data_IF_036884798230
#
_entry.id   IF_036884798230
#
_cell.length_a   1.000
_cell.length_b   1.000
_cell.length_c   1.000
_cell.angle_alpha   90.00
_cell.angle_beta   90.00
_cell.angle_gamma   90.00
#
_symmetry.space_group_name_H-M   'P 1'
#
loop_
_entity.id
_entity.type
_entity.pdbx_description
1 polymer ?
#
# COMPACT_ATOMS: atom_id res chain seq x y z
N UNK A 1 -17.63 -7.23 29.04
CA UNK A 1 -18.28 -6.64 28.07
C UNK A 1 -18.54 -7.93 26.98
N UNK A 2 -19.63 -7.92 26.34
CA UNK A 2 -19.52 -8.73 25.61
C UNK A 2 -18.81 -8.60 23.94
N UNK A 3 -18.43 -8.97 23.21
CA UNK A 3 -18.21 -8.69 21.77
C UNK A 3 -19.82 -8.71 21.01
N UNK A 4 -19.06 -7.33 20.52
CA UNK A 4 -21.27 -7.46 20.13
C UNK A 4 -20.33 -7.80 18.31
N UNK A 5 -21.19 -8.34 17.42
CA UNK A 5 -21.21 -8.18 16.01
C UNK A 5 -22.12 -7.87 15.37
N UNK A 6 -21.70 -7.22 13.91
CA UNK A 6 -22.74 -7.72 12.63
C UNK A 6 -22.97 -8.20 11.78
N UNK A 7 -24.11 -8.61 11.51
CA UNK A 7 -24.40 -9.17 9.98
C UNK A 7 -23.88 -9.22 9.17
N UNK A 8 -22.97 -9.72 8.00
CA UNK A 8 -22.40 -9.53 7.22
C UNK A 8 -20.33 -9.30 7.92
N UNK A 9 -20.43 -9.15 9.01
CA UNK A 9 -18.82 -9.08 9.21
C UNK A 9 -18.06 -10.30 9.24
N UNK A 10 -16.99 -10.24 8.68
CA UNK A 10 -16.33 -11.16 8.57
C UNK A 10 -15.65 -11.67 9.84
N UNK A 11 -14.98 -12.67 10.70
CA UNK A 11 -14.73 -13.34 11.94
C UNK A 11 -13.55 -14.23 11.48
N UNK A 12 -12.74 -14.31 12.57
CA UNK A 12 -11.81 -15.46 12.53
C UNK A 12 -12.29 -16.15 14.08
N UNK A 13 -11.84 -17.58 14.07
CA UNK A 13 -11.91 -18.37 15.48
C UNK A 13 -10.32 -17.76 16.17
N UNK A 14 -10.94 -17.44 17.13
CA UNK A 14 -9.52 -16.92 18.11
C UNK A 14 -9.00 -18.50 19.50
N UNK A 15 -10.02 -19.17 19.25
CA UNK A 15 -10.34 -20.27 20.12
C UNK A 15 -10.27 -21.35 19.39
N UNK A 16 -10.01 -23.03 19.37
CA UNK A 16 -10.33 -24.15 19.47
C UNK A 16 -11.79 -24.36 19.64
N UNK A 17 -12.46 -24.29 18.91
CA UNK A 17 -14.39 -25.29 19.10
C UNK A 17 -14.67 -26.66 18.41
N UNK A 18 -15.00 -27.32 19.13
CA UNK A 18 -15.40 -28.74 18.52
C UNK A 18 -14.51 -29.00 17.48
N UNK A 19 -14.98 -28.98 15.54
CA UNK A 19 -14.09 -29.29 14.73
C UNK A 19 -13.20 -28.30 13.82
N UNK A 20 -13.97 -26.83 15.05
CA UNK A 20 -12.95 -25.76 13.96
C UNK A 20 -11.77 -25.53 15.03
N UNK A 21 -10.58 -24.96 13.96
CA UNK A 21 -9.17 -24.51 14.39
C UNK A 21 -9.20 -22.94 14.70
N UNK A 22 -8.43 -22.67 15.48
CA UNK A 22 -7.48 -21.11 15.80
C UNK A 22 -7.41 -20.83 14.25
N UNK A 23 -8.01 -19.56 13.72
CA UNK A 23 -7.36 -19.12 12.27
C UNK A 23 -8.54 -19.27 11.58
N UNK A 24 -9.89 -20.90 11.54
CA UNK A 24 -10.85 -20.84 10.65
C UNK A 24 -11.78 -19.40 10.65
N UNK A 25 -11.81 -19.15 9.31
CA UNK A 25 -12.63 -17.79 8.73
C UNK A 25 -14.12 -18.12 8.54
N UNK A 26 -14.83 -16.61 8.65
CA UNK A 26 -16.23 -16.92 8.32
C UNK A 26 -17.38 -15.43 8.86
N UNK A 27 -18.04 -15.84 8.30
CA UNK A 27 -18.96 -14.47 8.22
C UNK A 27 -20.48 -14.69 9.21
N UNK A 28 -20.48 -13.39 10.40
CA UNK A 28 -21.63 -13.00 10.74
C UNK A 28 -22.80 -13.40 9.84
N UNK A 29 -23.37 -14.59 10.12
CA UNK A 29 -24.77 -14.65 9.05
C UNK A 29 -26.31 -14.33 10.26
N UNK A 30 -25.60 -14.26 11.74
CA UNK A 30 -27.15 -14.29 12.61
C UNK A 30 -26.41 -13.68 13.87
N UNK A 31 -26.66 -13.35 14.71
CA UNK A 31 -26.48 -13.17 16.13
C UNK A 31 -28.14 -12.98 16.88
N UNK A 32 -27.96 -13.45 17.72
CA UNK A 32 -28.82 -13.71 19.43
C UNK A 32 -27.42 -12.73 20.46
N UNK A 33 -28.69 -12.89 21.78
CA UNK A 33 -28.00 -12.22 23.06
C UNK A 33 -26.91 -13.04 23.27
N UNK A 34 -26.46 -14.21 23.06
CA UNK A 34 -25.92 -15.43 23.81
C UNK A 34 -24.94 -15.74 22.74
N UNK A 35 -25.24 -15.94 21.39
CA UNK A 35 -24.59 -16.56 20.34
C UNK A 35 -24.39 -15.77 19.59
N UNK A 36 -23.33 -15.90 18.49
CA UNK A 36 -23.34 -15.98 17.07
C UNK A 36 -22.98 -17.20 16.16
N UNK A 37 -23.76 -16.67 14.86
CA UNK A 37 -23.94 -17.57 13.90
C UNK A 37 -22.66 -17.52 12.91
N UNK A 38 -21.93 -17.92 12.50
CA UNK A 38 -20.74 -17.70 11.90
C UNK A 38 -20.97 -19.00 10.26
N UNK A 39 -21.29 -18.82 9.24
CA UNK A 39 -21.21 -19.06 8.10
C UNK A 39 -19.67 -19.51 7.69
N UNK A 40 -18.89 -20.68 7.94
CA UNK A 40 -17.71 -21.06 7.75
C UNK A 40 -17.29 -20.97 6.42
N UNK A 41 -16.22 -19.85 6.08
CA UNK A 41 -15.22 -19.88 4.75
C UNK A 41 -14.31 -20.74 4.33
N UNK A 42 -13.76 -20.75 5.76
CA UNK A 42 -12.25 -21.97 5.65
C UNK A 42 -12.69 -23.13 6.79
N UNK A 43 -11.40 -24.06 6.62
CA UNK A 43 -11.56 -25.21 7.35
C UNK A 43 -12.32 -26.59 7.11
N UNK A 44 -12.57 -27.70 8.07
CA UNK A 44 -13.23 -28.24 7.44
C UNK A 44 -14.76 -27.92 7.51
N UNK A 45 -15.31 -27.19 8.17
CA UNK A 45 -16.84 -26.98 8.30
C UNK A 45 -16.87 -25.97 6.98
N UNK A 46 -16.03 -25.59 6.30
CA UNK A 46 -16.36 -24.56 5.29
C UNK A 46 -18.17 -24.80 4.85
N UNK A 47 -18.30 -23.71 4.24
CA UNK A 47 -19.87 -23.62 4.02
C UNK A 47 -21.00 -23.65 4.40
N UNK A 48 -20.55 -24.65 5.69
CA UNK A 48 -21.64 -24.96 7.10
C UNK A 48 -21.71 -23.26 7.81
N UNK A 49 -22.84 -23.56 8.17
CA UNK A 49 -23.12 -22.32 10.10
C UNK A 49 -22.78 -22.99 11.17
N UNK A 50 -21.82 -22.36 11.65
CA UNK A 50 -21.22 -22.74 13.20
C UNK A 50 -21.74 -21.76 14.61
N UNK A 51 -22.66 -21.94 15.03
CA UNK A 51 -23.05 -21.85 16.50
C UNK A 51 -21.83 -21.69 17.88
N UNK A 52 -21.95 -20.04 17.32
CA UNK A 52 -20.67 -20.40 19.22
C UNK A 52 -20.90 -18.97 20.26
N UNK A 53 -19.92 -18.71 21.47
CA UNK A 53 -19.97 -17.25 21.85
C UNK A 53 -19.32 -16.76 21.57
N UNK A 54 -19.94 -15.08 21.71
CA UNK A 54 -19.02 -13.96 20.47
C UNK A 54 -17.58 -13.82 21.26
N UNK A 55 -17.13 -14.26 22.23
CA UNK A 55 -15.67 -14.10 22.82
C UNK A 55 -14.49 -15.12 21.98
N UNK A 56 -15.11 -16.57 21.29
CA UNK A 56 -14.18 -17.50 20.63
C UNK A 56 -14.21 -16.95 19.36
N UNK A 57 -14.80 -15.79 18.69
CA UNK A 57 -14.13 -15.67 17.48
C UNK A 57 -13.58 -13.49 18.10
N UNK A 58 -12.80 -13.38 16.84
CA UNK A 58 -12.50 -11.79 16.85
C UNK A 58 -12.90 -11.46 14.73
N UNK A 59 -13.44 -9.88 14.69
CA UNK A 59 -13.75 -9.19 13.68
C UNK A 59 -12.34 -9.75 13.21
N UNK A 60 -12.80 -10.46 11.55
CA UNK A 60 -11.48 -9.67 10.66
C UNK A 60 -11.93 -8.26 10.33
N UNK A 61 -10.98 -7.44 10.61
CA UNK A 61 -10.77 -6.14 9.62
C UNK A 61 -10.27 -6.14 8.74
N UNK A 62 -10.64 -5.86 7.96
CA UNK A 62 -10.02 -5.75 6.52
C UNK A 62 -8.52 -4.22 6.72
N UNK A 63 -7.26 -5.02 5.97
CA UNK A 63 -6.26 -4.08 6.13
C UNK A 63 -7.12 -3.23 5.38
N UNK A 64 -5.93 -1.87 5.95
CA UNK A 64 -6.06 -0.35 4.58
C UNK A 64 -5.44 -0.49 3.61
N UNK A 65 -6.41 -0.30 3.07
CA UNK A 65 -5.23 -0.57 1.21
C UNK A 65 -4.19 0.73 1.10
N UNK A 66 -4.10 1.40 1.81
CA UNK A 66 -2.72 2.42 1.77
C UNK A 66 -2.23 2.27 3.45
N UNK A 67 -0.73 3.32 3.56
CA UNK A 67 0.05 3.23 4.82
C UNK A 67 0.46 4.54 4.58
N UNK A 68 0.63 5.43 5.67
CA UNK A 68 0.90 6.74 5.93
C UNK A 68 2.70 6.62 4.93
N UNK A 69 3.18 7.61 3.97
CA UNK A 69 3.85 7.63 3.51
C UNK A 69 3.63 7.01 1.58
N UNK A 70 2.95 6.16 1.77
CA UNK A 70 2.52 6.05 0.44
C UNK A 70 2.30 7.11 -1.00
N UNK A 71 2.75 6.93 -2.19
CA UNK A 71 2.25 7.62 -2.86
C UNK A 71 1.18 7.08 -3.58
N UNK A 72 0.11 8.06 -3.76
CA UNK A 72 -1.33 7.49 -4.18
C UNK A 72 -1.55 8.71 -5.66
N UNK A 73 -2.06 8.19 -6.37
CA UNK A 73 -2.90 8.82 -7.28
C UNK A 73 -4.35 8.93 -7.11
N UNK A 74 -5.12 10.06 -7.28
CA UNK A 74 -6.73 10.19 -7.24
C UNK A 74 -6.74 9.79 -8.91
N UNK A 75 -7.60 8.69 -8.99
CA UNK A 75 -8.58 8.33 -9.90
C UNK A 75 -10.11 9.37 -10.23
N UNK A 76 -10.28 9.86 -9.23
CA UNK A 76 -11.74 10.19 -8.58
C UNK A 76 -12.06 11.40 -9.12
N UNK A 77 -12.88 12.39 -9.40
CA UNK A 77 -13.54 13.75 -9.54
C UNK A 77 -14.13 14.30 -9.01
N UNK A 78 -14.36 13.38 -7.91
CA UNK A 78 -15.58 13.50 -6.49
C UNK A 78 -14.79 14.37 -5.54
N UNK A 79 -15.28 15.56 -5.50
CA UNK A 79 -15.32 16.67 -4.25
C UNK A 79 -13.69 17.73 -4.46
N UNK A 80 -13.63 18.14 -3.10
CA UNK A 80 -12.19 19.13 -2.56
C UNK A 80 -11.26 19.43 -3.99
N UNK A 81 -12.12 19.50 -5.83
CA UNK A 81 -11.81 20.53 -6.57
C UNK A 81 -11.10 21.89 -5.69
N UNK A 82 -11.82 22.87 -5.21
CA UNK A 82 -11.78 24.48 -4.56
C UNK A 82 -10.31 24.12 -3.34
N UNK A 83 -9.55 22.71 -3.22
CA UNK A 83 -8.54 22.80 -2.07
C UNK A 83 -7.35 22.23 -3.25
N UNK A 84 -7.30 22.25 -4.59
CA UNK A 84 -6.38 21.59 -5.09
C UNK A 84 -6.45 20.18 -6.12
N UNK A 85 -7.56 19.23 -5.11
CA UNK A 85 -7.40 18.01 -5.88
C UNK A 85 -7.55 18.06 -6.83
N UNK A 86 -6.90 17.26 -7.65
CA UNK A 86 -7.16 16.90 -9.53
C UNK A 86 -6.81 15.58 -9.41
N UNK A 87 -7.68 15.16 -10.39
CA UNK A 87 -7.37 13.54 -11.24
C UNK A 87 -6.25 13.31 -11.79
N UNK A 88 -5.35 12.33 -11.68
CA UNK A 88 -4.37 11.80 -12.28
C UNK A 88 -2.99 12.32 -11.40
N UNK A 89 -3.69 13.40 -10.61
CA UNK A 89 -2.31 14.10 -9.55
C UNK A 89 -2.26 12.98 -8.52
N UNK A 90 -0.61 12.94 -7.75
CA UNK A 90 0.22 12.01 -7.16
C UNK A 90 -0.06 12.95 -5.87
N UNK A 91 -0.25 12.28 -4.81
CA UNK A 91 -0.39 13.03 -3.67
C UNK A 91 0.28 11.85 -2.36
N UNK A 92 0.64 12.08 -0.82
CA UNK A 92 0.61 11.59 -0.34
C UNK A 92 0.39 11.27 0.90
N UNK A 93 0.55 9.93 1.17
CA UNK A 93 -0.86 9.58 2.61
C UNK A 93 0.07 9.88 3.36
N UNK A 94 -0.65 11.16 4.33
CA UNK A 94 -0.48 11.63 5.73
C UNK A 94 -1.06 10.60 6.69
N UNK A 95 -1.97 10.08 6.58
CA UNK A 95 -3.17 9.58 7.93
C UNK A 95 -3.93 8.32 7.32
N UNK A 96 -4.22 7.41 7.60
CA UNK A 96 -5.41 6.06 7.33
C UNK A 96 -5.83 6.47 8.71
N UNK A 97 -7.14 6.26 8.14
CA UNK A 97 -8.35 6.51 9.55
C UNK A 97 -9.60 5.04 9.69
N UNK A 98 -9.99 4.50 10.20
CA UNK A 98 -11.06 3.81 10.46
C UNK A 98 -11.97 4.59 10.91
N UNK A 99 -13.46 4.69 9.86
CA UNK A 99 -14.23 5.32 9.57
C UNK A 99 -15.26 4.98 10.63
N UNK A 100 -15.56 3.67 10.60
CA UNK A 100 -16.08 2.77 11.84
C UNK A 100 -15.75 2.75 13.45
N UNK A 101 -14.62 3.00 13.64
CA UNK A 101 -13.77 3.51 14.99
C UNK A 101 -14.52 5.07 15.22
N UNK A 102 -13.80 5.86 14.06
CA UNK A 102 -13.73 6.99 14.42
C UNK A 102 -14.90 8.27 14.17
N UNK A 103 -15.73 7.62 13.39
CA UNK A 103 -17.33 8.07 13.32
C UNK A 103 -18.65 7.67 13.61
N UNK A 104 -18.11 5.83 14.05
CA UNK A 104 -19.25 5.28 14.58
C UNK A 104 -20.42 4.90 12.99
N UNK A 105 -19.91 5.28 11.68
CA UNK A 105 -20.24 4.92 10.98
C UNK A 105 -20.72 3.66 10.67
N UNK A 106 -21.55 2.96 10.19
CA UNK A 106 -21.87 1.63 9.99
C UNK A 106 -22.21 1.16 8.40
N UNK A 107 -21.77 2.11 7.81
CA UNK A 107 -22.24 2.05 6.49
C UNK A 107 -21.03 3.22 5.51
N UNK A 108 -20.73 2.25 4.23
CA UNK A 108 -19.35 2.85 3.69
C UNK A 108 -18.32 2.21 3.36
N UNK A 109 -17.58 3.29 3.08
CA UNK A 109 -16.42 2.78 3.41
C UNK A 109 -15.33 2.35 4.96
N UNK A 110 -14.53 1.78 4.92
CA UNK A 110 -13.83 1.34 6.28
C UNK A 110 -12.69 2.56 6.53
N UNK A 111 -11.81 2.68 5.42
CA UNK A 111 -10.84 3.24 5.86
C UNK A 111 -10.97 4.51 5.18
N UNK A 112 -10.19 5.49 5.39
CA UNK A 112 -10.40 7.30 4.69
C UNK A 112 -8.84 7.67 4.84
N UNK A 113 -8.35 8.47 4.01
CA UNK A 113 -6.99 8.86 4.00
C UNK A 113 -7.13 10.35 3.97
N UNK A 114 -5.82 10.90 4.72
CA UNK A 114 -5.17 12.38 4.22
C UNK A 114 -4.45 12.15 3.45
N UNK A 115 -4.00 13.55 2.60
CA UNK A 115 -3.55 13.68 2.14
C UNK A 115 -2.87 15.02 2.56
N UNK A 116 -1.03 14.89 2.67
CA UNK A 116 -0.03 15.44 3.11
C UNK A 116 -0.26 17.27 2.47
N UNK A 117 -0.58 16.92 0.76
CA UNK A 117 -0.73 18.18 0.10
C UNK A 117 -1.66 19.27 0.15
N UNK A 118 -3.19 18.46 1.02
CA UNK A 118 -4.42 18.65 1.20
C UNK A 118 -4.05 19.51 2.39
N UNK A 119 -3.54 19.52 3.99
CA UNK A 119 -3.15 19.54 5.05
C UNK A 119 -3.58 21.05 5.39
N UNK A 120 -2.49 21.99 4.69
CA UNK A 120 -2.50 23.42 4.90
C UNK A 120 -3.92 24.35 4.80
N UNK A 121 -5.07 23.95 2.86
CA UNK A 121 -6.45 23.97 3.08
C UNK A 121 -7.41 23.23 3.59
N UNK A 122 -7.13 22.35 4.47
CA UNK A 122 -8.13 21.67 5.13
C UNK A 122 -7.52 20.50 5.90
N UNK A 123 -7.47 20.49 7.04
CA UNK A 123 -6.25 20.03 8.37
C UNK A 123 -7.73 18.40 8.31
N UNK A 124 -8.73 18.75 8.30
CA UNK A 124 -9.17 17.61 8.70
C UNK A 124 -9.88 17.00 7.99
N UNK A 125 -9.71 17.14 6.41
CA UNK A 125 -10.08 16.29 5.31
C UNK A 125 -9.59 14.74 5.29
N UNK A 126 -11.03 13.86 4.86
CA UNK A 126 -10.62 12.91 4.67
C UNK A 126 -11.41 11.95 3.70
N UNK A 127 -10.36 11.20 3.28
CA UNK A 127 -10.86 10.62 1.65
C UNK A 127 -11.00 9.43 1.80
N UNK A 128 -12.01 8.63 0.89
CA UNK A 128 -12.41 6.96 0.33
C UNK A 128 -10.80 6.73 0.11
N UNK A 129 -10.85 5.42 0.29
CA UNK A 129 -9.56 4.88 -0.25
C UNK A 129 -9.81 4.21 -1.61
N UNK A 130 -10.99 4.08 -2.02
CA UNK A 130 -11.17 3.64 -3.30
C UNK A 130 -11.46 4.37 -4.40
N UNK A 131 -10.73 5.84 -4.05
CA UNK A 131 -11.01 7.57 -4.83
C UNK A 131 -9.45 7.11 -5.86
N UNK A 132 -8.45 6.49 -5.16
CA UNK A 132 -7.38 6.45 -5.40
C UNK A 132 -6.73 5.22 -5.50
N UNK A 133 -5.15 4.92 -6.41
CA UNK A 133 -4.57 4.20 -6.87
C UNK A 133 -2.76 4.24 -6.38
N UNK A 134 -2.60 3.07 -5.75
CA UNK A 134 -1.16 3.03 -5.23
C UNK A 134 -0.37 3.65 -6.60
N UNK A 135 0.44 4.26 -6.21
CA UNK A 135 1.47 4.60 -6.88
C UNK A 135 2.86 3.69 -6.58
N UNK A 136 3.23 2.79 -7.32
CA UNK A 136 4.72 2.15 -7.09
C UNK A 136 5.83 2.58 -7.25
N UNK A 137 6.65 3.02 -6.05
CA UNK A 137 7.94 4.12 -6.52
C UNK A 137 8.39 3.10 -7.08
N UNK A 138 9.31 3.78 -8.05
CA UNK A 138 10.40 3.36 -9.19
C UNK A 138 11.37 2.66 -8.51
N UNK A 139 11.29 1.33 -8.67
CA UNK A 139 12.12 0.29 -8.30
C UNK A 139 13.46 0.40 -8.83
N UNK A 140 12.87 1.22 -9.85
CA UNK A 140 14.76 0.93 -11.05
C UNK A 140 14.95 2.12 -11.04
N UNK A 141 16.09 2.60 -10.73
CA UNK A 141 16.79 4.15 -11.41
C UNK A 141 18.22 3.93 -11.92
N UNK A 142 18.15 4.39 -12.75
CA UNK A 142 19.34 4.53 -13.67
C UNK A 142 20.33 5.62 -13.43
N UNK A 143 21.62 5.58 -13.55
CA UNK A 143 22.60 6.10 -12.96
C UNK A 143 23.88 5.47 -14.21
N UNK A 144 24.78 7.00 -14.43
CA UNK A 144 25.82 6.76 -14.96
C UNK A 144 27.27 6.93 -14.29
N UNK A 145 28.16 5.92 -14.86
CA UNK A 145 29.59 6.00 -13.84
C UNK A 145 30.77 5.75 -15.38
N UNK A 146 31.76 6.22 -14.88
CA UNK A 146 33.02 5.83 -15.73
C UNK A 146 33.27 4.41 -15.97
N UNK A 147 33.52 4.31 -16.99
CA UNK A 147 34.36 2.55 -17.72
C UNK A 147 35.39 2.54 -16.50
N UNK A 148 35.47 1.14 -15.50
CA UNK A 148 36.75 0.55 -14.67
C UNK A 148 36.92 1.65 -13.34
N UNK A 149 35.78 2.43 -12.97
CA UNK A 149 35.69 1.69 -11.31
C UNK A 149 34.96 1.01 -10.41
N UNK A 150 35.10 1.66 -9.00
CA UNK A 150 34.66 0.14 -8.93
C UNK A 150 33.24 -0.01 -8.13
N UNK A 151 32.22 -0.98 -8.29
CA UNK A 151 30.64 -0.20 -7.77
C UNK A 151 30.44 0.53 -6.87
N UNK A 152 31.22 0.36 -6.08
CA UNK A 152 30.89 1.43 -4.55
C UNK A 152 30.64 3.06 -5.10
N UNK A 153 31.64 3.47 -6.33
CA UNK A 153 30.87 4.43 -6.72
C UNK A 153 30.02 5.08 -7.33
N UNK A 154 28.71 4.82 -7.81
CA UNK A 154 28.14 4.90 -8.23
C UNK A 154 27.36 6.17 -7.47
N UNK A 155 27.98 7.49 -7.27
CA UNK A 155 27.15 8.56 -7.02
C UNK A 155 26.97 9.35 -8.39
N UNK A 156 26.15 9.65 -8.30
CA UNK A 156 25.59 10.14 -9.32
C UNK A 156 24.31 10.82 -9.49
N UNK A 157 23.45 11.54 -10.05
CA UNK A 157 22.32 12.16 -9.94
C UNK A 157 21.66 11.29 -10.89
N UNK A 158 20.36 10.45 -10.26
CA UNK A 158 19.39 8.97 -10.77
C UNK A 158 18.57 9.71 -12.39
N UNK A 159 18.58 9.25 -13.20
CA UNK A 159 17.88 9.20 -13.85
C UNK A 159 16.58 8.01 -13.97
N UNK A 160 15.60 8.67 -14.45
CA UNK A 160 13.85 7.95 -14.61
C UNK A 160 14.04 7.02 -15.45
N UNK A 161 14.43 6.99 -16.75
CA UNK A 161 14.49 6.04 -18.14
C UNK A 161 16.14 6.25 -18.16
N UNK A 162 16.78 4.89 -19.29
CA UNK A 162 17.70 4.80 -19.99
C UNK A 162 17.99 5.81 -20.55
N UNK A 163 16.66 6.41 -21.65
CA UNK A 163 16.97 7.16 -22.52
C UNK A 163 17.37 8.45 -21.70
N UNK A 164 17.17 8.92 -20.79
CA UNK A 164 17.71 9.88 -20.39
C UNK A 164 18.92 10.04 -19.88
N UNK A 165 19.76 8.63 -19.18
CA UNK A 165 20.69 8.52 -18.76
C UNK A 165 21.86 8.80 -20.02
N UNK A 166 21.01 8.12 -21.32
CA UNK A 166 22.17 8.09 -22.29
C UNK A 166 22.32 9.80 -23.16
N UNK A 167 20.90 10.13 -23.39
CA UNK A 167 21.62 11.69 -23.40
C UNK A 167 22.15 12.40 -22.88
N UNK A 168 22.42 12.18 -21.41
CA UNK A 168 23.31 13.02 -20.36
C UNK A 168 24.67 12.18 -20.70
N UNK A 169 24.74 11.50 -20.95
CA UNK A 169 26.44 10.78 -21.22
C UNK A 169 27.07 11.75 -22.37
N UNK A 170 26.95 12.96 -23.34
CA UNK A 170 27.41 13.19 -24.02
C UNK A 170 27.52 14.47 -23.16
N UNK A 171 27.06 14.72 -22.16
CA UNK A 171 27.58 16.37 -21.73
C UNK A 171 28.93 15.75 -20.42
N UNK A 172 29.25 14.91 -20.77
CA UNK A 172 30.64 14.01 -19.59
C UNK A 172 31.84 14.79 -20.72
N UNK A 173 33.18 14.33 -19.98
CA UNK A 173 34.01 14.78 -20.61
C UNK A 173 34.27 14.13 -21.83
N UNK A 174 34.41 14.40 -23.27
CA UNK A 174 34.36 13.68 -24.75
C UNK A 174 35.80 12.91 -24.68
N UNK A 175 35.34 11.54 -25.28
CA UNK A 175 36.38 10.15 -25.68
C UNK A 175 36.64 9.19 -24.15
N UNK A 176 35.66 9.68 -23.51
CA UNK A 176 35.57 8.97 -21.92
C UNK A 176 34.49 7.77 -22.47
N UNK A 177 34.45 6.75 -21.80
CA UNK A 177 33.24 5.50 -21.58
C UNK A 177 33.01 5.75 -20.37
N UNK A 178 31.80 5.54 -20.27
CA UNK A 178 30.81 5.59 -19.47
C UNK A 178 30.15 4.38 -19.64
N UNK A 179 29.60 3.32 -18.66
CA UNK A 179 28.40 2.61 -18.49
C UNK A 179 27.08 2.97 -17.74
N UNK A 180 26.12 3.09 -18.17
CA UNK A 180 24.84 3.19 -18.00
C UNK A 180 24.13 2.13 -17.07
N UNK A 181 24.29 2.05 -15.96
CA UNK A 181 23.95 0.96 -14.26
C UNK A 181 22.41 0.98 -14.51
N UNK A 182 21.77 0.53 -14.43
CA UNK A 182 20.21 -0.08 -13.55
C UNK A 182 20.78 -0.28 -12.18
N UNK A 183 20.01 0.23 -11.52
CA UNK A 183 20.30 -0.02 -10.00
C UNK A 183 18.62 -0.12 -9.18
N UNK A 184 18.70 -1.53 -9.21
CA UNK A 184 17.70 -1.39 -7.88
C UNK A 184 17.65 -1.20 -6.67
N UNK A 185 17.10 -0.07 -5.81
CA UNK A 185 17.41 0.01 -4.97
C UNK A 185 15.88 -0.54 -4.20
N UNK A 186 16.83 -2.15 -3.65
CA UNK A 186 16.05 -2.42 -2.50
C UNK A 186 15.81 -1.87 -1.12
N UNK A 187 15.12 -1.10 -0.75
CA UNK A 187 14.72 -0.38 0.56
C UNK A 187 14.50 -1.53 1.69
N UNK A 188 15.54 -2.21 2.40
CA UNK A 188 15.40 -3.02 3.30
C UNK A 188 15.90 -2.29 4.54
N UNK A 189 16.34 -1.69 5.49
CA UNK A 189 17.20 -1.29 6.52
C UNK A 189 18.66 -1.02 6.22
N UNK A 190 19.50 -1.83 5.01
CA UNK A 190 20.29 -1.43 4.54
C UNK A 190 20.06 -2.03 3.10
N UNK A 191 20.66 -0.88 2.76
CA UNK A 191 20.97 -0.16 1.54
C UNK A 191 21.51 -1.62 0.39
N UNK A 192 20.64 -2.35 -0.10
CA UNK A 192 20.88 -3.88 -1.24
C UNK A 192 20.93 -3.00 -2.02
N UNK A 193 22.33 -2.36 -3.19
CA UNK A 193 21.81 -2.39 -4.12
C UNK A 193 22.03 -3.20 -5.18
N UNK A 194 21.02 -3.60 -5.99
CA UNK A 194 21.19 -4.89 -7.36
C UNK A 194 21.80 -4.04 -8.70
N UNK A 195 23.29 -3.88 -9.09
CA UNK A 195 23.55 -3.11 -10.03
C UNK A 195 24.38 -3.89 -10.88
N UNK A 196 23.77 -3.57 -12.26
CA UNK A 196 23.84 -4.60 -13.68
C UNK A 196 23.92 -3.20 -14.71
N UNK A 197 25.06 -3.06 -15.36
CA UNK A 197 25.62 -2.83 -16.94
C UNK A 197 24.52 -2.77 -17.57
N UNK A 198 23.77 -1.87 -17.72
CA UNK A 198 23.26 -1.97 -19.51
C UNK A 198 23.91 -1.76 -20.74
N UNK A 199 24.39 -0.79 -20.49
CA UNK A 199 24.91 0.12 -22.29
C UNK A 199 26.72 0.63 -21.70
N UNK A 200 27.16 0.80 -22.90
CA UNK A 200 28.24 1.45 -22.52
C UNK A 200 28.16 2.59 -24.16
N UNK A 201 29.00 3.58 -23.57
CA UNK A 201 28.64 4.76 -24.14
C UNK A 201 29.88 5.81 -24.11
N UNK A 202 30.48 6.39 -25.24
CA UNK A 202 31.82 7.03 -25.69
C UNK A 202 30.70 7.88 -25.27
N UNK A 203 31.38 9.19 -24.47
CA UNK A 203 30.63 11.07 -24.89
C UNK A 203 31.39 11.57 -25.84
N UNK A 204 30.36 11.63 -26.43
CA UNK A 204 31.18 12.45 -28.33
C UNK A 204 31.34 13.93 -27.68
#
# INVERSE_FOLDING_TARGET
MSKQFTVGQRVKFNQRYAAIQVGDEGTIVFTDAKYVHVKMETGIRAGQVSVCYPFRVDAIRPEPKFKVGDKVRNVSDNGMKGCGLKVGAQYTVAAVRDNFEAFEAHYGERYSIQLAELLAECALHHRHESQYELVAEPTTEFRIRKHGTALREVRGIPFATQKEAEQAVSRYTPGSVYEIVEVKVVRTVKVEQEVRVIDYKEAA
#
